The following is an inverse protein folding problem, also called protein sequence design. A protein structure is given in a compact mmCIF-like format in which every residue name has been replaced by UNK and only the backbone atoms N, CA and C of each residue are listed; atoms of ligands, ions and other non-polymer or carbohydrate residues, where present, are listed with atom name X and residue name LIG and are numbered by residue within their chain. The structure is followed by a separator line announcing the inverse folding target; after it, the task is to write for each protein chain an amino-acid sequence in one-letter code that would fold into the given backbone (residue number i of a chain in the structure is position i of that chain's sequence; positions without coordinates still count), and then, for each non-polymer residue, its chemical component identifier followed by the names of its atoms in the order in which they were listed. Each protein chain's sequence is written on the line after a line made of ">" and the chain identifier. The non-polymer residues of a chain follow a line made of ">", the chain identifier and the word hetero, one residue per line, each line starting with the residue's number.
data_IF_820510341605
#
_entry.id   IF_820510341605
#
_cell.length_a   1.000
_cell.length_b   1.000
_cell.length_c   1.000
_cell.angle_alpha   90.00
_cell.angle_beta   90.00
_cell.angle_gamma   90.00
#
_symmetry.space_group_name_H-M   'P 1'
#
loop_
_entity.id
_entity.type
_entity.pdbx_description
1 polymer ?
#
# COMPACT_ATOMS: atom_id res chain seq x y z
N UNK A 1 3.35 3.55 -23.74
CA UNK A 1 2.20 2.48 -23.03
C UNK A 1 1.86 3.33 -21.78
N UNK A 2 2.80 3.96 -21.40
CA UNK A 2 2.99 4.60 -20.08
C UNK A 2 1.72 5.67 -19.98
N UNK A 3 1.98 6.11 -21.34
CA UNK A 3 0.81 7.70 -21.95
C UNK A 3 -0.40 7.18 -22.52
N UNK A 4 -0.68 6.05 -22.70
CA UNK A 4 -1.66 5.53 -23.10
C UNK A 4 -2.67 4.30 -22.11
N UNK A 5 -1.78 3.39 -21.33
CA UNK A 5 -2.69 2.31 -20.44
C UNK A 5 -2.85 3.13 -18.93
N UNK A 6 -3.62 3.55 -18.69
CA UNK A 6 -3.70 3.93 -17.10
C UNK A 6 -3.65 3.18 -16.17
N UNK A 7 -3.54 1.68 -16.65
CA UNK A 7 -3.34 0.81 -15.13
C UNK A 7 -1.85 0.94 -15.10
N UNK A 8 -1.24 0.30 -16.16
CA UNK A 8 0.14 0.67 -16.46
C UNK A 8 0.83 1.28 -15.90
N UNK A 9 0.46 2.86 -16.49
CA UNK A 9 0.84 3.82 -15.75
C UNK A 9 0.70 4.09 -13.77
N UNK A 10 -0.22 3.69 -13.38
CA UNK A 10 -0.73 3.60 -12.55
C UNK A 10 0.29 2.74 -11.08
N UNK A 11 0.02 1.04 -12.09
CA UNK A 11 1.18 0.88 -10.73
C UNK A 11 2.59 0.55 -11.20
N UNK A 12 3.22 1.45 -12.31
CA UNK A 12 4.64 1.73 -11.98
C UNK A 12 4.52 3.30 -12.00
N UNK A 13 4.03 4.32 -11.98
CA UNK A 13 3.98 5.37 -10.96
C UNK A 13 3.91 4.84 -9.55
N UNK A 14 3.01 3.68 -9.20
CA UNK A 14 3.19 3.60 -7.72
C UNK A 14 4.62 3.21 -7.12
N UNK A 15 5.16 2.07 -8.18
CA UNK A 15 6.42 1.29 -7.66
C UNK A 15 7.32 2.85 -7.47
N UNK A 16 7.66 3.67 -8.66
CA UNK A 16 8.42 4.38 -8.42
C UNK A 16 8.27 5.35 -7.23
N UNK A 17 6.83 5.99 -6.98
CA UNK A 17 6.69 6.37 -6.04
C UNK A 17 7.66 6.19 -4.45
N UNK A 18 6.60 4.84 -4.00
CA UNK A 18 7.10 4.13 -3.13
C UNK A 18 8.49 4.37 -2.79
N UNK A 19 9.65 4.24 -3.87
CA UNK A 19 11.10 4.13 -3.63
C UNK A 19 11.25 5.98 -3.72
N UNK A 20 11.15 6.85 -4.37
CA UNK A 20 11.35 8.02 -4.06
C UNK A 20 10.62 9.36 -3.36
N UNK A 21 10.02 8.20 -2.37
CA UNK A 21 9.43 9.29 -0.64
C UNK A 21 10.04 8.65 0.23
N UNK A 22 10.97 7.68 0.59
CA UNK A 22 12.21 6.91 1.08
C UNK A 22 13.07 8.11 1.44
N UNK A 23 13.01 8.35 3.02
CA UNK A 23 14.12 9.02 3.32
C UNK A 23 15.60 8.45 3.27
N UNK A 24 16.83 9.22 2.60
CA UNK A 24 17.99 9.09 2.55
C UNK A 24 18.86 9.34 3.64
N UNK A 25 19.74 7.90 4.06
CA UNK A 25 20.28 7.93 5.27
C UNK A 25 22.13 7.95 4.35
N UNK A 26 22.92 8.39 4.70
CA UNK A 26 24.49 8.10 5.03
C UNK A 26 24.74 7.84 6.42
N UNK A 27 26.08 6.76 5.60
CA UNK A 27 26.77 5.85 6.27
C UNK A 27 28.24 6.92 6.36
N UNK A 28 29.07 6.83 7.21
CA UNK A 28 30.34 7.09 7.30
C UNK A 28 31.00 6.42 7.06
N UNK A 29 32.34 6.14 6.29
CA UNK A 29 33.34 4.93 5.80
C UNK A 29 33.81 4.37 7.54
N UNK A 30 34.27 5.33 8.17
CA UNK A 30 34.71 5.25 9.51
C UNK A 30 34.68 6.59 10.42
N UNK A 31 34.65 6.32 11.56
CA UNK A 31 35.04 7.41 12.63
C UNK A 31 36.18 8.48 12.15
N UNK A 32 36.69 8.36 11.46
CA UNK A 32 38.22 9.32 11.17
C UNK A 32 37.52 10.44 10.85
N UNK A 33 37.86 11.55 11.32
CA UNK A 33 36.79 13.68 11.02
C UNK A 33 37.37 13.10 9.39
N UNK A 34 38.10 13.19 8.61
CA UNK A 34 37.85 13.10 7.03
C UNK A 34 36.83 12.59 6.74
N UNK A 35 36.42 10.86 6.98
CA UNK A 35 35.52 10.46 6.62
C UNK A 35 34.15 10.60 7.26
N UNK A 36 34.16 11.13 8.64
CA UNK A 36 32.94 12.15 8.73
C UNK A 36 32.32 13.00 8.01
N UNK A 37 33.78 13.93 7.50
CA UNK A 37 33.37 15.03 6.55
C UNK A 37 32.67 15.22 5.46
N UNK A 38 33.57 13.90 4.57
CA UNK A 38 32.78 13.73 3.49
C UNK A 38 31.63 13.12 3.19
N UNK A 39 31.40 12.53 4.61
CA UNK A 39 29.60 11.77 4.90
C UNK A 39 28.62 13.35 5.29
N UNK A 40 29.33 14.19 5.89
CA UNK A 40 28.32 15.46 5.89
C UNK A 40 28.30 16.17 5.21
N UNK A 41 29.09 16.21 4.16
CA UNK A 41 29.20 17.21 2.95
C UNK A 41 27.91 16.58 1.94
N UNK A 42 27.97 15.07 2.17
CA UNK A 42 26.56 14.62 0.76
C UNK A 42 25.39 14.94 1.99
N UNK A 43 25.36 14.63 3.22
CA UNK A 43 24.26 14.86 3.93
C UNK A 43 23.82 16.10 3.44
N UNK A 44 24.23 17.38 4.14
CA UNK A 44 24.12 18.72 3.37
C UNK A 44 23.55 18.34 2.04
N UNK A 45 23.83 17.85 1.06
CA UNK A 45 23.44 17.80 -0.16
C UNK A 45 21.72 17.54 -0.13
N UNK A 46 21.16 16.09 0.40
CA UNK A 46 20.79 15.52 0.56
C UNK A 46 19.62 16.81 1.04
N UNK A 47 19.50 17.54 1.76
CA UNK A 47 18.08 18.40 2.01
C UNK A 47 17.84 19.41 0.97
N UNK A 48 18.24 19.04 -0.39
CA UNK A 48 17.43 19.37 -1.41
C UNK A 48 15.79 18.50 -1.86
N UNK A 49 14.61 19.69 -1.80
CA UNK A 49 13.32 18.91 -2.21
C UNK A 49 13.34 18.71 -3.36
N UNK A 50 14.37 18.87 -4.38
CA UNK A 50 13.96 18.55 -5.54
C UNK A 50 14.88 17.10 -5.79
N UNK A 51 15.03 16.04 -4.93
CA UNK A 51 15.74 15.12 -5.27
C UNK A 51 14.60 13.88 -5.43
N UNK A 52 13.58 14.13 -4.20
CA UNK A 52 12.83 12.78 -4.89
C UNK A 52 12.09 12.98 -6.60
N UNK A 53 11.77 14.45 -6.88
CA UNK A 53 11.57 13.74 -8.80
C UNK A 53 12.72 13.25 -9.22
N UNK A 54 13.88 13.95 -8.69
CA UNK A 54 15.23 13.22 -9.62
C UNK A 54 15.31 11.78 -9.33
N UNK A 55 15.03 10.84 -7.87
CA UNK A 55 14.62 9.42 -7.79
C UNK A 55 13.97 9.20 -8.54
N UNK A 56 12.33 9.58 -8.60
CA UNK A 56 11.65 9.49 -9.59
C UNK A 56 11.90 9.19 -11.56
N UNK A 57 12.69 9.98 -11.50
CA UNK A 57 12.97 10.23 -13.24
C UNK A 57 14.40 8.59 -13.01
N UNK A 58 15.18 8.72 -11.84
CA UNK A 58 16.54 7.48 -11.87
C UNK A 58 15.33 6.34 -12.30
N UNK A 59 14.47 6.03 -11.18
CA UNK A 59 13.69 4.28 -11.18
C UNK A 59 12.89 4.37 -12.23
N UNK A 60 13.03 5.57 -13.57
CA UNK A 60 12.33 5.03 -14.89
C UNK A 60 13.01 3.72 -15.12
N UNK A 61 14.26 3.52 -15.07
CA UNK A 61 14.76 2.32 -15.38
C UNK A 61 14.15 1.24 -15.11
N UNK A 62 13.00 1.02 -13.78
CA UNK A 62 12.03 -0.20 -13.87
C UNK A 62 11.84 -0.25 -15.82
N UNK A 63 11.16 0.04 -16.01
CA UNK A 63 10.34 0.39 -16.75
C UNK A 63 10.59 0.13 -18.08
N UNK A 64 11.78 0.87 -18.73
CA UNK A 64 12.62 1.25 -19.75
C UNK A 64 14.14 -0.05 -19.75
N UNK A 65 14.39 -0.16 -18.78
CA UNK A 65 15.54 -1.47 -18.30
C UNK A 65 16.70 -0.83 -17.64
N UNK A 66 16.59 0.89 -18.56
CA UNK A 66 17.84 1.74 -17.94
C UNK A 66 17.39 3.29 -17.77
N UNK A 67 18.25 4.12 -16.86
CA UNK A 67 17.30 5.18 -17.12
C UNK A 67 19.27 5.89 -17.19
N UNK A 68 18.82 7.37 -17.79
CA UNK A 68 20.17 8.44 -17.87
C UNK A 68 19.80 9.55 -17.61
N UNK A 69 21.06 10.08 -16.07
CA UNK A 69 20.67 11.26 -15.56
C UNK A 69 21.89 11.85 -15.64
N UNK A 70 21.77 13.05 -16.25
CA UNK A 70 22.83 13.95 -16.15
C UNK A 70 23.29 14.50 -15.03
N UNK A 71 24.62 14.72 -14.31
CA UNK A 71 24.83 15.51 -13.24
C UNK A 71 25.12 16.89 -13.46
N UNK A 72 24.75 17.82 -13.39
CA UNK A 72 24.80 18.83 -13.50
C UNK A 72 25.96 19.70 -11.99
N UNK A 73 27.04 19.68 -12.78
CA UNK A 73 28.07 20.50 -11.59
C UNK A 73 28.07 21.99 -11.61
N UNK A 74 28.33 22.24 -10.34
CA UNK A 74 28.62 23.77 -10.30
C UNK A 74 29.60 23.77 -9.54
N UNK A 75 30.62 24.47 -10.11
CA UNK A 75 32.02 24.98 -10.08
C UNK A 75 32.54 26.32 -9.77
N UNK A 76 31.15 26.73 -9.43
CA UNK A 76 31.37 28.62 -9.37
C UNK A 76 32.32 28.14 -7.52
N UNK A 77 32.19 27.88 -7.15
CA UNK A 77 32.73 27.43 -5.79
C UNK A 77 34.01 27.40 -5.70
N UNK A 78 34.74 26.64 -4.45
CA UNK A 78 35.64 26.14 -3.99
C UNK A 78 36.03 24.59 -3.97
N UNK A 79 34.55 24.12 -3.88
CA UNK A 79 34.29 22.76 -3.76
C UNK A 79 33.06 22.34 -4.89
N UNK A 80 32.91 21.30 -5.33
CA UNK A 80 32.06 21.18 -6.56
C UNK A 80 30.76 20.47 -5.81
N UNK A 81 29.64 21.19 -6.57
CA UNK A 81 28.37 20.55 -6.15
C UNK A 81 27.95 19.89 -6.60
N UNK A 82 27.14 18.81 -6.94
CA UNK A 82 25.93 18.37 -7.80
C UNK A 82 24.71 19.53 -7.48
N UNK A 83 24.44 19.96 -8.61
CA UNK A 83 23.60 21.46 -8.77
C UNK A 83 21.99 20.76 -8.99
N UNK A 84 22.04 19.70 -10.08
CA UNK A 84 20.71 19.18 -10.18
C UNK A 84 21.04 17.68 -11.33
N UNK A 85 20.27 17.25 -11.26
CA UNK A 85 20.23 15.50 -11.92
C UNK A 85 19.16 15.44 -12.52
N UNK A 86 20.13 15.93 -14.01
CA UNK A 86 18.84 16.09 -15.18
C UNK A 86 18.40 14.95 -16.19
N UNK A 87 17.52 14.62 -15.68
CA UNK A 87 16.87 12.96 -16.31
C UNK A 87 17.36 13.62 -17.99
N UNK A 88 17.88 12.33 -19.06
CA UNK A 88 18.30 12.82 -20.43
C UNK A 88 17.26 11.43 -21.01
N UNK A 89 16.90 12.18 -22.79
CA UNK A 89 16.35 10.96 -23.16
C UNK A 89 17.17 9.95 -23.48
N UNK A 90 16.22 8.66 -23.03
CA UNK A 90 17.22 7.41 -23.91
C UNK A 90 17.28 7.12 -25.36
N UNK A 91 17.11 8.45 -26.34
CA UNK A 91 17.08 8.47 -27.58
C UNK A 91 18.74 8.93 -27.57
N UNK A 92 19.10 9.62 -26.96
CA UNK A 92 20.50 10.16 -27.35
C UNK A 92 21.72 9.09 -26.54
N UNK A 93 21.30 8.55 -26.21
CA UNK A 93 22.43 6.54 -25.40
C UNK A 93 22.07 5.49 -26.58
N UNK A 94 23.01 4.87 -26.60
CA UNK A 94 23.24 3.63 -27.59
C UNK A 94 23.63 2.41 -27.07
N UNK A 95 24.15 1.62 -27.08
CA UNK A 95 24.57 0.75 -26.09
C UNK A 95 26.40 0.03 -27.14
N UNK A 96 27.17 -0.15 -26.71
CA UNK A 96 28.47 -0.51 -27.89
C UNK A 96 28.00 -2.02 -28.46
N UNK A 97 28.50 -1.70 -29.71
CA UNK A 97 27.97 -3.08 -30.92
C UNK A 97 28.59 -4.36 -30.54
N UNK A 98 29.93 -4.40 -29.92
CA UNK A 98 30.39 -5.68 -29.35
C UNK A 98 29.67 -6.57 -28.14
N UNK A 99 29.58 -5.71 -26.91
CA UNK A 99 28.72 -6.64 -26.15
C UNK A 99 27.41 -6.37 -25.70
N UNK A 100 26.91 -5.39 -26.19
CA UNK A 100 25.84 -4.64 -26.17
C UNK A 100 25.53 -4.30 -24.65
N UNK A 101 26.22 -3.94 -23.72
CA UNK A 101 26.29 -3.69 -22.69
C UNK A 101 27.06 -2.60 -22.02
N UNK A 102 27.79 -1.43 -22.34
CA UNK A 102 28.41 -0.43 -21.92
C UNK A 102 27.59 0.69 -22.79
N UNK A 103 26.95 1.41 -21.91
CA UNK A 103 26.38 2.55 -22.37
C UNK A 103 27.57 3.59 -23.22
N UNK A 104 27.11 4.45 -24.10
CA UNK A 104 27.88 5.15 -24.95
C UNK A 104 26.89 6.48 -25.24
N UNK A 105 27.37 7.56 -25.55
CA UNK A 105 26.50 8.91 -26.41
C UNK A 105 26.55 8.58 -27.97
N UNK A 106 25.23 8.34 -28.48
CA UNK A 106 24.90 8.60 -29.87
C UNK A 106 25.31 9.54 -30.10
N UNK A 107 26.36 10.12 -31.48
CA UNK A 107 26.52 11.10 -31.61
C UNK A 107 28.15 11.76 -31.03
N UNK A 108 27.85 11.16 -30.03
CA UNK A 108 29.25 11.88 -29.17
C UNK A 108 29.07 13.54 -28.88
N UNK A 109 29.75 13.63 -28.42
CA UNK A 109 29.74 15.51 -27.29
C UNK A 109 29.07 16.40 -28.69
N UNK A 110 29.11 16.63 -30.10
CA UNK A 110 29.05 17.27 -30.58
C UNK A 110 27.46 16.84 -31.73
N UNK A 111 26.47 15.34 -31.04
CA UNK A 111 25.80 15.32 -31.72
C UNK A 111 25.64 14.40 -33.43
N UNK A 112 26.76 14.65 -34.21
CA UNK A 112 27.00 14.29 -35.32
C UNK A 112 27.52 13.63 -35.70
N UNK A 113 28.72 13.40 -34.70
CA UNK A 113 30.02 12.23 -34.27
C UNK A 113 29.44 10.49 -34.41
N UNK A 114 30.42 9.82 -34.25
CA UNK A 114 29.92 8.27 -33.92
C UNK A 114 30.22 7.92 -32.73
N UNK A 115 29.02 7.08 -32.30
CA UNK A 115 28.89 6.89 -30.76
C UNK A 115 30.26 6.46 -30.07
N UNK A 116 30.58 7.73 -29.02
CA UNK A 116 31.47 7.77 -27.43
C UNK A 116 31.14 7.01 -26.30
N UNK A 117 32.21 6.57 -25.34
CA UNK A 117 31.62 6.42 -24.18
C UNK A 117 30.70 7.49 -23.45
N UNK A 118 30.57 7.26 -22.61
CA UNK A 118 30.02 8.59 -21.21
C UNK A 118 30.69 9.44 -21.26
N UNK A 119 31.23 10.45 -21.46
CA UNK A 119 32.15 11.78 -20.77
C UNK A 119 31.98 10.94 -19.26
N UNK A 120 33.46 10.90 -18.40
CA UNK A 120 33.90 10.39 -17.00
C UNK A 120 32.73 11.32 -15.92
N UNK A 121 32.30 10.96 -14.88
CA UNK A 121 31.36 11.82 -14.34
C UNK A 121 30.57 12.62 -14.15
N UNK A 122 29.91 12.66 -15.52
CA UNK A 122 28.75 13.75 -16.03
C UNK A 122 27.25 12.57 -16.08
N UNK A 123 27.18 11.34 -15.85
CA UNK A 123 26.16 10.62 -16.07
C UNK A 123 26.23 9.50 -14.90
N UNK A 124 24.82 9.84 -14.39
CA UNK A 124 23.89 8.22 -13.55
C UNK A 124 23.46 7.42 -14.89
N UNK A 125 23.82 6.06 -14.58
CA UNK A 125 23.23 5.30 -15.48
C UNK A 125 22.83 4.02 -14.68
N UNK A 126 21.41 4.28 -14.54
CA UNK A 126 20.87 3.64 -13.57
C UNK A 126 19.89 1.98 -14.31
N UNK A 127 20.66 0.87 -13.74
CA UNK A 127 20.67 -0.50 -14.64
C UNK A 127 19.20 -1.05 -13.38
N UNK A 128 18.34 -1.38 -13.84
CA UNK A 128 17.57 -2.36 -12.69
C UNK A 128 17.24 -3.31 -13.20
N UNK A 129 17.33 -4.33 -13.11
CA UNK A 129 16.93 -5.80 -13.71
C UNK A 129 15.85 -6.40 -12.95
N UNK A 130 14.74 -6.24 -14.05
CA UNK A 130 13.81 -7.07 -13.90
C UNK A 130 13.83 -9.05 -14.26
N UNK A 131 15.14 -8.67 -15.28
CA UNK A 131 15.45 -10.63 -15.93
C UNK A 131 16.89 -10.20 -15.98
N UNK A 132 17.72 -11.06 -16.23
CA UNK A 132 18.59 -11.55 -17.03
C UNK A 132 18.74 -11.60 -18.73
N UNK A 133 19.75 -10.52 -18.67
CA UNK A 133 20.31 -10.21 -20.43
C UNK A 133 21.19 -9.31 -20.51
N UNK A 134 20.36 -9.11 -21.36
CA UNK A 134 21.05 -7.61 -22.18
C UNK A 134 20.37 -6.56 -21.25
N UNK A 135 21.40 -4.89 -21.26
CA UNK A 135 20.53 -4.04 -20.33
C UNK A 135 19.32 -3.35 -21.04
N UNK A 136 19.32 -3.20 -22.66
CA UNK A 136 18.03 -2.59 -23.37
C UNK A 136 17.32 -3.46 -23.13
N UNK A 137 17.30 -5.03 -22.98
CA UNK A 137 16.32 -5.45 -22.46
C UNK A 137 15.58 -6.02 -20.82
N UNK A 138 16.10 -5.15 -20.03
CA UNK A 138 15.85 -5.54 -18.73
C UNK A 138 14.96 -5.59 -18.15
N UNK A 139 14.65 -4.53 -18.92
CA UNK A 139 12.93 -3.93 -18.27
C UNK A 139 11.60 -4.27 -18.08
N UNK A 140 10.64 -3.97 -17.55
CA UNK A 140 9.67 -4.50 -17.40
C UNK A 140 8.78 -4.08 -18.27
N UNK A 141 8.61 -3.10 -19.42
CA UNK A 141 7.53 -2.62 -20.26
C UNK A 141 7.80 -3.25 -21.29
N UNK A 142 8.70 -4.52 -21.88
CA UNK A 142 8.73 -4.69 -22.73
C UNK A 142 8.07 -6.03 -22.72
N UNK A 143 7.61 -6.89 -21.05
CA UNK A 143 7.32 -7.70 -20.60
C UNK A 143 5.41 -7.89 -21.08
N UNK A 144 5.16 -5.99 -20.47
CA UNK A 144 3.76 -5.60 -20.36
C UNK A 144 3.45 -4.99 -21.87
N UNK A 145 4.04 -4.96 -22.84
CA UNK A 145 3.60 -4.69 -23.86
C UNK A 145 3.05 -5.69 -24.82
N UNK A 146 2.74 -6.66 -24.46
CA UNK A 146 2.54 -8.17 -25.20
C UNK A 146 0.54 -7.96 -24.58
N UNK A 147 0.62 -7.88 -22.73
CA UNK A 147 -0.43 -7.78 -21.85
C UNK A 147 -1.23 -6.23 -22.51
N UNK A 148 -0.73 -5.08 -22.33
CA UNK A 148 -0.96 -3.93 -23.40
C UNK A 148 -1.81 -3.44 -24.64
N UNK A 149 -0.89 -4.61 -25.63
CA UNK A 149 -1.59 -4.54 -26.94
C UNK A 149 -2.70 -6.07 -27.01
N UNK A 150 -2.77 -6.86 -26.56
CA UNK A 150 -4.03 -7.38 -25.79
C UNK A 150 -4.88 -6.34 -26.07
N UNK A 151 -5.14 -6.01 -24.53
CA UNK A 151 -6.11 -5.48 -23.81
C UNK A 151 -6.27 -3.98 -25.02
N UNK A 152 -5.71 -3.82 -25.69
CA UNK A 152 -6.17 -2.40 -26.73
C UNK A 152 -6.71 -3.18 -27.56
N UNK A 153 -6.60 -4.17 -28.30
CA UNK A 153 -7.34 -4.86 -29.18
C UNK A 153 -8.84 -5.48 -28.51
N UNK A 154 -9.08 -6.23 -27.29
CA UNK A 154 -10.01 -5.74 -26.79
C UNK A 154 -10.85 -4.64 -26.15
N UNK A 155 -10.40 -3.83 -26.06
CA UNK A 155 -11.00 -2.72 -25.61
C UNK A 155 -11.62 -1.69 -26.99
N UNK A 156 -10.61 -1.90 -28.29
CA UNK A 156 -11.07 -1.43 -29.59
C UNK A 156 -12.86 -2.66 -29.66
N UNK A 157 -12.39 -3.89 -29.74
CA UNK A 157 -13.68 -4.61 -30.05
C UNK A 157 -14.82 -4.46 -29.31
N UNK A 158 -14.36 -4.07 -27.86
CA UNK A 158 -15.59 -3.88 -26.93
C UNK A 158 -16.31 -2.49 -27.66
N UNK A 159 -16.00 -1.79 -27.75
CA UNK A 159 -16.13 -0.26 -28.27
C UNK A 159 -17.59 -0.56 -29.60
N UNK A 160 -16.92 -1.59 -30.53
CA UNK A 160 -17.24 -2.11 -31.71
C UNK A 160 -18.83 -2.73 -31.49
N UNK A 161 -18.56 -3.53 -30.71
CA UNK A 161 -19.11 -3.90 -29.95
C UNK A 161 -20.58 -3.38 -29.12
N UNK A 162 -20.36 -2.34 -28.24
CA UNK A 162 -21.21 -1.74 -27.56
C UNK A 162 -21.20 -0.68 -28.08
N UNK A 163 -21.26 0.40 -29.67
CA UNK A 163 -21.56 0.62 -30.63
C UNK A 163 -22.60 -0.15 -31.57
N UNK A 164 -22.49 -1.43 -31.31
CA UNK A 164 -23.58 -1.95 -32.54
C UNK A 164 -24.78 -3.01 -31.81
N UNK A 165 -24.20 -3.65 -30.61
CA UNK A 165 -25.56 -3.95 -30.13
C UNK A 165 -26.14 -3.19 -28.35
N UNK A 166 -25.29 -2.03 -28.55
CA UNK A 166 -26.15 -1.04 -27.05
C UNK A 166 -27.09 -0.02 -27.87
N UNK A 167 -27.68 -0.06 -29.07
CA UNK A 167 -29.03 0.31 -29.73
C UNK A 167 -29.45 -0.14 -30.28
N UNK A 168 -29.76 -1.02 -29.96
CA UNK A 168 -30.75 -1.93 -31.27
C UNK A 168 -31.99 -1.19 -32.11
N UNK A 169 -31.37 -1.51 -33.50
CA UNK A 169 -32.35 -0.96 -34.54
C UNK A 169 -33.62 -1.37 -34.37
N UNK A 170 -34.74 -0.68 -34.35
CA UNK A 170 -36.22 -0.56 -34.58
C UNK A 170 -36.85 -0.51 -35.64
N UNK A 171 -37.37 -2.13 -36.39
CA UNK A 171 -37.83 -2.08 -37.87
C UNK A 171 -39.24 -2.33 -37.66
N UNK A 172 -39.81 -1.38 -38.36
CA UNK A 172 -41.09 -1.69 -38.22
C UNK A 172 -41.22 -2.33 -39.87
N UNK A 173 -42.39 -3.18 -39.75
CA UNK A 173 -42.53 -3.98 -40.71
C UNK A 173 -44.11 -3.73 -41.18
N UNK A 174 -44.15 -3.86 -42.67
CA UNK A 174 -45.21 -3.19 -43.24
C UNK A 174 -45.98 -3.88 -44.26
N UNK A 175 -47.25 -4.16 -44.44
CA UNK A 175 -47.57 -5.24 -45.87
C UNK A 175 -47.93 -4.63 -47.06
N UNK A 176 -47.74 -5.59 -47.95
CA UNK A 176 -47.91 -5.14 -49.40
C UNK A 176 -48.68 -4.34 -49.84
N UNK A 177 -50.08 -4.40 -48.97
CA UNK A 177 -50.78 -3.52 -49.44
C UNK A 177 -51.05 -1.65 -48.52
N UNK A 178 -50.49 -1.66 -47.79
CA UNK A 178 -49.80 -0.52 -46.91
C UNK A 178 -49.74 0.76 -47.84
N UNK A 179 -50.97 1.84 -47.49
CA UNK A 179 -50.94 2.97 -48.20
C UNK A 179 -50.01 3.99 -47.55
N UNK A 180 -49.41 4.89 -48.45
CA UNK A 180 -48.39 6.24 -47.93
C UNK A 180 -48.76 6.69 -46.67
N UNK A 181 -49.97 6.93 -46.44
CA UNK A 181 -50.39 7.46 -45.20
C UNK A 181 -50.28 6.41 -43.72
N UNK A 182 -50.54 5.65 -44.14
CA UNK A 182 -49.97 4.13 -43.08
C UNK A 182 -48.14 4.34 -42.56
N UNK A 183 -47.55 4.07 -44.09
CA UNK A 183 -46.03 4.37 -43.76
C UNK A 183 -45.78 5.46 -43.12
N UNK A 184 -45.92 6.72 -43.36
CA UNK A 184 -45.75 7.49 -43.06
C UNK A 184 -45.93 7.52 -41.35
N UNK A 185 -47.36 7.10 -40.78
CA UNK A 185 -47.67 7.42 -39.46
C UNK A 185 -47.27 6.02 -38.65
N UNK A 186 -46.72 4.75 -39.72
CA UNK A 186 -45.64 3.87 -38.86
C UNK A 186 -44.33 4.34 -38.64
N UNK A 187 -43.67 4.97 -39.84
CA UNK A 187 -42.33 5.82 -39.56
C UNK A 187 -42.37 6.33 -38.90
N UNK A 188 -43.03 7.54 -38.52
CA UNK A 188 -43.09 8.78 -37.09
C UNK A 188 -43.49 7.61 -35.83
N UNK A 189 -44.10 6.59 -35.64
CA UNK A 189 -43.97 5.75 -34.26
C UNK A 189 -43.13 4.93 -34.05
N UNK A 190 -42.30 4.61 -34.93
CA UNK A 190 -40.72 4.31 -35.18
C UNK A 190 -39.82 4.74 -34.62
N UNK A 191 -39.72 6.58 -35.02
CA UNK A 191 -38.86 6.93 -35.07
C UNK A 191 -39.09 8.17 -33.13
N UNK A 192 -40.24 8.53 -33.30
CA UNK A 192 -40.81 8.61 -32.06
C UNK A 192 -40.39 7.73 -30.72
N UNK A 193 -40.38 6.76 -31.03
CA UNK A 193 -39.84 5.65 -30.00
C UNK A 193 -38.48 5.40 -29.47
N UNK A 194 -37.66 5.72 -31.21
CA UNK A 194 -36.07 5.66 -30.44
C UNK A 194 -35.39 6.84 -31.51
N UNK A 195 -35.13 7.64 -30.54
CA UNK A 195 -34.30 8.47 -31.33
C UNK A 195 -33.24 7.73 -32.78
N UNK A 196 -33.34 8.97 -33.50
CA UNK A 196 -32.36 8.58 -34.68
C UNK A 196 -32.14 7.23 -35.48
N UNK A 197 -32.60 5.96 -34.84
CA UNK A 197 -31.78 5.00 -35.01
C UNK A 197 -33.50 4.16 -35.43
N UNK A 198 -34.67 4.22 -36.50
CA UNK A 198 -35.64 3.80 -36.93
C UNK A 198 -35.45 3.70 -38.66
N UNK A 199 -35.98 2.18 -38.82
CA UNK A 199 -35.91 2.33 -39.96
C UNK A 199 -37.61 1.39 -40.56
N UNK A 200 -38.25 1.16 -41.21
CA UNK A 200 -39.30 0.80 -41.96
C UNK A 200 -39.09 -0.33 -43.17
N UNK A 201 -39.48 -1.32 -43.19
CA UNK A 201 -39.42 -2.39 -44.10
C UNK A 201 -40.61 -2.89 -44.87
N UNK A 202 -40.75 -3.83 -46.23
CA UNK A 202 -41.74 -4.67 -46.34
C UNK A 202 -41.59 -5.85 -46.14
N UNK A 203 -42.67 -6.43 -45.08
CA UNK A 203 -42.64 -8.05 -44.54
C UNK A 203 -42.24 -8.77 -45.58
N UNK A 204 -42.32 -8.59 -47.10
CA UNK A 204 -41.66 -9.38 -47.81
C UNK A 204 -39.88 -9.25 -47.99
N UNK A 205 -39.30 -8.33 -47.35
CA UNK A 205 -37.79 -7.90 -47.34
C UNK A 205 -37.33 -8.28 -45.73
N UNK A 206 -38.30 -9.43 -45.22
CA UNK A 206 -36.77 -9.07 -44.02
C UNK A 206 -35.77 -10.37 -44.29
N UNK A 207 -34.87 -9.81 -43.35
CA UNK A 207 -33.62 -10.55 -43.66
C UNK A 207 -33.15 -11.25 -41.82
N UNK A 208 -33.42 -12.37 -42.21
CA UNK A 208 -33.24 -12.50 -40.25
C UNK A 208 -31.54 -12.80 -40.01
N UNK A 209 -31.56 -12.14 -39.06
CA UNK A 209 -30.02 -12.01 -38.80
C UNK A 209 -29.95 -13.70 -37.16
N UNK A 210 -28.96 -14.36 -37.84
CA UNK A 210 -28.83 -15.71 -37.01
C UNK A 210 -27.94 -14.94 -36.08
N UNK A 211 -28.77 -14.49 -35.00
CA UNK A 211 -27.85 -14.00 -33.33
C UNK A 211 -27.46 -15.52 -32.26
N UNK A 212 -26.26 -15.00 -31.96
CA UNK A 212 -25.96 -15.70 -31.26
C UNK A 212 -26.78 -15.99 -29.46
N UNK A 213 -27.73 -16.74 -28.78
CA UNK A 213 -28.48 -16.47 -27.78
C UNK A 213 -27.90 -15.61 -26.69
N UNK A 214 -26.63 -15.14 -26.58
CA UNK A 214 -26.28 -14.81 -25.11
C UNK A 214 -25.32 -13.67 -25.59
N UNK A 215 -25.69 -12.76 -26.10
CA UNK A 215 -25.11 -11.23 -26.35
C UNK A 215 -24.69 -10.49 -25.12
N UNK A 216 -25.17 -10.57 -24.28
CA UNK A 216 -25.07 -10.15 -22.97
C UNK A 216 -23.98 -10.95 -22.50
N UNK A 217 -23.28 -12.08 -22.64
CA UNK A 217 -22.32 -12.84 -22.29
C UNK A 217 -20.89 -12.23 -23.08
N UNK A 218 -21.21 -11.65 -23.92
CA UNK A 218 -20.45 -11.00 -24.81
C UNK A 218 -19.85 -9.75 -24.58
N UNK A 219 -20.35 -8.85 -23.42
CA UNK A 219 -19.89 -7.87 -23.23
C UNK A 219 -19.05 -8.26 -21.73
N UNK A 220 -19.53 -9.03 -21.12
CA UNK A 220 -18.51 -9.83 -19.86
C UNK A 220 -17.26 -10.33 -19.90
N UNK A 221 -17.74 -10.80 -21.11
CA UNK A 221 -16.17 -11.40 -21.64
C UNK A 221 -15.19 -11.08 -22.03
N UNK A 222 -15.81 -9.17 -22.75
CA UNK A 222 -14.33 -8.36 -22.64
C UNK A 222 -13.72 -7.60 -22.03
N UNK A 223 -14.83 -7.34 -20.51
CA UNK A 223 -14.50 -6.96 -19.26
C UNK A 223 -13.80 -7.59 -18.90
N UNK A 224 -13.91 -9.20 -18.71
CA UNK A 224 -12.96 -10.03 -17.75
C UNK A 224 -11.22 -10.37 -18.51
N UNK A 225 -11.36 -10.25 -19.76
CA UNK A 225 -10.48 -9.99 -20.55
C UNK A 225 -9.52 -8.93 -20.42
N UNK A 226 -9.79 -8.00 -20.55
CA UNK A 226 -9.27 -6.64 -19.63
C UNK A 226 -8.50 -6.58 -18.47
N UNK A 227 -9.43 -7.16 -17.50
CA UNK A 227 -9.45 -7.09 -16.34
C UNK A 227 -8.11 -8.46 -15.52
N UNK A 228 -8.07 -9.29 -16.37
CA UNK A 228 -7.38 -10.43 -16.09
C UNK A 228 -5.97 -9.77 -16.91
N UNK A 229 -5.49 -9.25 -17.93
CA UNK A 229 -4.50 -8.88 -18.51
C UNK A 229 -4.21 -7.82 -17.37
N UNK A 230 -4.75 -6.54 -16.86
CA UNK A 230 -4.31 -5.10 -15.82
C UNK A 230 -3.75 -6.45 -14.78
N UNK A 231 -4.78 -7.58 -14.06
CA UNK A 231 -4.16 -8.41 -13.52
C UNK A 231 -2.37 -9.05 -13.69
N UNK A 232 -2.62 -9.32 -14.82
CA UNK A 232 -1.03 -9.99 -15.35
C UNK A 232 0.04 -8.37 -14.70
N UNK A 233 -0.40 -7.46 -15.18
CA UNK A 233 0.61 -6.61 -15.26
C UNK A 233 0.68 -6.12 -13.75
N UNK A 234 -0.15 -6.00 -13.07
CA UNK A 234 0.35 -5.68 -11.60
C UNK A 234 0.70 -6.63 -10.99
N UNK A 235 0.53 -7.98 -11.08
CA UNK A 235 2.01 -8.99 -10.73
C UNK A 235 3.30 -9.11 -11.65
N UNK A 236 2.92 -8.70 -12.60
CA UNK A 236 4.66 -8.25 -13.18
C UNK A 236 4.95 -6.82 -12.49
N UNK A 237 4.70 -5.96 -11.96
CA UNK A 237 5.09 -4.68 -12.03
C UNK A 237 5.29 -4.39 -10.21
N UNK A 238 4.33 -4.52 -9.59
CA UNK A 238 4.18 -4.91 -7.91
C UNK A 238 4.51 -6.20 -7.54
N UNK A 239 4.57 -7.07 -7.98
CA UNK A 239 4.46 -8.48 -7.60
C UNK A 239 3.11 -9.24 -6.63
N UNK A 240 2.39 -8.25 -7.15
CA UNK A 240 0.76 -8.60 -6.56
C UNK A 240 -0.24 -8.18 -7.53
N UNK A 241 -1.76 -9.00 -7.30
CA UNK A 241 -2.46 -7.95 -8.21
C UNK A 241 -3.17 -6.98 -7.10
N UNK A 242 -2.68 -6.62 -5.93
CA UNK A 242 -3.41 -5.84 -4.63
C UNK A 242 -4.87 -6.39 -4.50
N UNK A 243 -5.12 -5.47 -3.10
CA UNK A 243 -6.74 -5.11 -2.53
C UNK A 243 -7.22 -4.52 -3.27
N UNK A 244 -6.99 -3.66 -4.57
CA UNK A 244 -7.59 -3.13 -5.42
C UNK A 244 -8.46 -3.86 -6.21
N UNK A 245 -8.15 -5.21 -6.10
CA UNK A 245 -8.43 -6.13 -6.52
C UNK A 245 -9.13 -7.28 -5.84
N UNK A 246 -9.30 -6.93 -4.40
CA UNK A 246 -10.05 -8.14 -3.43
C UNK A 246 -11.44 -7.77 -3.50
N UNK A 247 -12.46 -9.15 -4.21
CA UNK A 247 -13.53 -9.24 -4.31
C UNK A 247 -13.95 -9.36 -2.96
N UNK A 248 -15.13 -8.45 -2.36
CA UNK A 248 -15.63 -8.63 -1.16
C UNK A 248 -16.11 -10.01 -0.93
N UNK A 249 -15.16 -10.90 0.33
CA UNK A 249 -15.23 -12.22 0.41
C UNK A 249 -14.22 -13.38 1.24
N UNK A 250 -12.69 -12.55 0.26
CA UNK A 250 -12.15 -13.51 1.01
C UNK A 250 -11.30 -12.99 2.36
N UNK A 251 -11.17 -14.17 2.98
CA UNK A 251 -10.73 -13.77 4.56
C UNK A 251 -9.77 -12.32 4.99
N UNK A 252 -10.44 -11.58 6.19
CA UNK A 252 -10.16 -10.20 6.03
C UNK A 252 -8.59 -10.20 7.11
N UNK A 253 -7.66 -9.46 6.59
CA UNK A 253 -5.95 -9.05 7.50
C UNK A 253 -5.13 -10.18 6.78
N UNK A 254 -5.47 -11.26 6.97
CA UNK A 254 -3.98 -12.48 6.64
C UNK A 254 -3.32 -12.46 5.08
N UNK A 255 -4.67 -12.07 4.50
CA UNK A 255 -4.10 -11.71 2.85
C UNK A 255 -2.66 -10.61 3.11
N UNK A 256 -3.88 -9.43 3.32
CA UNK A 256 -3.40 -8.05 3.20
C UNK A 256 -2.12 -7.92 3.54
N UNK A 257 -1.68 -8.41 4.86
CA UNK A 257 -0.58 -8.90 5.03
C UNK A 257 0.54 -9.29 4.38
N UNK A 258 0.67 -9.96 3.85
CA UNK A 258 1.32 -10.96 2.82
C UNK A 258 1.57 -10.09 1.42
N UNK A 259 0.61 -9.26 0.66
CA UNK A 259 0.04 -8.95 0.33
C UNK A 259 1.06 -7.18 -0.01
N UNK A 260 1.38 -6.61 1.23
CA UNK A 260 2.14 -5.75 1.67
C UNK A 260 3.87 -5.73 1.54
N UNK A 261 4.02 -7.35 2.38
CA UNK A 261 5.38 -7.88 2.55
C UNK A 261 5.90 -7.65 0.92
N UNK A 262 4.70 -8.64 0.05
CA UNK A 262 5.66 -8.89 -1.26
C UNK A 262 5.79 -7.54 -1.55
N UNK A 263 5.22 -6.47 -2.14
CA UNK A 263 5.38 -4.66 -2.20
C UNK A 263 6.95 -4.21 -1.65
N UNK A 264 6.78 -4.49 0.22
CA UNK A 264 7.89 -4.04 0.61
C UNK A 264 9.20 -4.78 0.56
N UNK A 265 8.99 -5.99 -0.59
CA UNK A 265 10.56 -6.82 -0.38
C UNK A 265 10.77 -6.35 -1.94
N UNK A 266 10.08 -5.76 -3.06
CA UNK A 266 10.30 -5.19 -4.04
C UNK A 266 10.64 -3.85 -4.01
N UNK A 267 10.07 -3.06 -3.04
CA UNK A 267 10.66 -1.75 -2.89
C UNK A 267 11.94 -1.33 -2.21
N UNK A 268 12.56 -3.03 -1.31
CA UNK A 268 13.34 -2.85 -0.39
C UNK A 268 14.37 -3.19 -1.87
N UNK A 269 14.04 -4.66 -2.18
CA UNK A 269 14.90 -4.58 -3.86
C UNK A 269 15.69 -3.24 -4.64
N UNK A 270 14.57 -2.43 -5.05
CA UNK A 270 14.66 -1.75 -5.71
C UNK A 270 15.17 -0.16 -4.90
N UNK A 271 15.09 0.14 -3.38
CA UNK A 271 16.06 0.58 -2.91
C UNK A 271 17.14 0.47 -2.68
N UNK A 272 17.86 -0.61 -2.62
CA UNK A 272 19.33 -1.12 -2.40
C UNK A 272 19.87 -1.11 -4.17
N UNK A 273 19.47 -0.99 -5.31
CA UNK A 273 19.50 -1.29 -6.16
C UNK A 273 19.71 0.38 -6.49
N UNK A 274 18.88 1.38 -6.21
CA UNK A 274 18.95 2.63 -6.41
C UNK A 274 20.40 3.57 -5.77
N UNK A 275 20.76 3.24 -4.18
CA UNK A 275 21.46 3.07 -3.26
C UNK A 275 22.67 3.07 -4.27
N UNK A 276 22.67 1.51 -4.70
CA UNK A 276 24.20 0.90 -5.35
C UNK A 276 24.26 2.04 -6.28
N UNK A 277 23.55 2.47 -7.55
CA UNK A 277 23.39 2.95 -8.39
C UNK A 277 24.15 4.88 -8.21
N UNK A 278 23.59 5.41 -7.17
CA UNK A 278 24.14 6.55 -6.51
C UNK A 278 25.02 6.62 -5.89
N UNK A 279 25.79 5.79 -5.10
CA UNK A 279 27.13 5.26 -4.86
C UNK A 279 28.07 4.97 -5.67
N UNK A 280 27.66 4.28 -6.90
CA UNK A 280 28.51 3.88 -7.73
C UNK A 280 28.98 4.88 -8.79
N UNK A 281 27.82 6.33 -8.93
CA UNK A 281 27.53 7.12 -10.18
C UNK A 281 27.77 8.39 -9.68
N UNK A 282 27.18 8.66 -8.69
CA UNK A 282 27.41 9.95 -7.93
C UNK A 282 27.97 10.16 -6.81
N UNK A 283 28.26 9.29 -5.80
CA UNK A 283 29.10 9.43 -4.43
C UNK A 283 30.38 9.37 -4.67
N UNK A 284 30.75 8.55 -5.57
CA UNK A 284 32.52 7.90 -5.44
C UNK A 284 32.95 8.98 -6.75
N UNK A 285 32.40 9.22 -7.72
CA UNK A 285 32.62 10.67 -8.61
C UNK A 285 33.09 11.62 -7.99
N UNK A 286 32.41 12.09 -7.41
CA UNK A 286 32.02 13.58 -6.09
C UNK A 286 32.84 13.90 -5.09
N UNK A 287 33.44 12.64 -4.66
CA UNK A 287 34.42 12.62 -3.91
C UNK A 287 35.52 12.61 -4.43
N UNK A 288 36.25 11.48 -5.53
CA UNK A 288 36.96 11.81 -6.18
C UNK A 288 38.07 13.37 -6.59
N UNK A 289 36.17 13.48 -7.55
CA UNK A 289 36.55 14.98 -7.55
C UNK A 289 36.97 16.26 -6.34
N UNK A 290 36.57 16.01 -5.39
CA UNK A 290 36.51 16.85 -4.45
C UNK A 290 37.48 16.45 -3.59
N UNK A 291 37.77 15.53 -3.30
CA UNK A 291 39.41 15.06 -1.98
C UNK A 291 40.19 14.43 -3.19
N UNK A 292 40.16 13.59 -3.87
CA UNK A 292 41.49 12.86 -4.60
C UNK A 292 40.93 11.23 -4.74
N UNK A 293 41.25 10.31 -5.40
CA UNK A 293 40.94 9.38 -5.13
C UNK A 293 41.63 8.57 -3.80
N UNK A 294 40.18 7.52 -3.32
CA UNK A 294 40.29 6.98 -1.76
C UNK A 294 39.90 5.72 -1.88
N UNK A 295 40.22 4.80 -1.33
CA UNK A 295 39.50 3.41 -0.49
C UNK A 295 38.03 3.75 0.37
N UNK A 296 38.23 4.56 0.81
CA UNK A 296 37.06 4.91 1.52
C UNK A 296 35.96 6.15 1.41
N UNK A 297 34.79 5.53 0.94
CA UNK A 297 33.99 6.33 0.96
C UNK A 297 32.49 6.53 1.25
N UNK A 298 31.70 7.87 1.49
CA UNK A 298 30.26 7.42 2.39
C UNK A 298 29.22 6.87 1.84
N UNK A 299 28.58 6.44 2.31
CA UNK A 299 27.47 5.37 1.47
C UNK A 299 26.22 5.87 1.51
N UNK A 300 25.70 5.97 0.70
CA UNK A 300 24.23 6.47 0.90
C UNK A 300 23.28 5.17 0.72
N UNK A 301 22.57 5.33 1.51
CA UNK A 301 21.30 3.91 2.03
C UNK A 301 20.31 4.76 1.73
N UNK A 302 19.06 4.16 0.79
CA UNK A 302 17.94 4.31 0.97
C UNK A 302 17.64 3.33 1.40
N UNK A 303 16.82 3.08 2.86
CA UNK A 303 16.11 1.60 3.18
C UNK A 303 14.63 2.71 4.29
N UNK A 304 13.71 1.70 4.09
CA UNK A 304 12.62 2.44 5.32
C UNK A 304 13.72 1.97 6.75
N UNK A 305 13.21 2.58 7.44
CA UNK A 305 13.73 2.05 8.90
C UNK A 305 12.99 1.15 8.77
N UNK A 306 13.47 -0.03 10.05
CA UNK A 306 12.41 -1.43 10.10
C UNK A 306 11.35 -0.60 11.18
N UNK A 307 10.44 -1.06 11.21
CA UNK A 307 9.47 -0.75 12.29
C UNK A 307 9.88 -2.14 13.00
N UNK A 308 10.33 -1.87 13.82
CA UNK A 308 10.87 -3.03 15.15
C UNK A 308 9.50 -2.67 16.20
N UNK A 309 8.71 -4.07 16.01
CA UNK A 309 7.41 -4.15 16.80
C UNK A 309 7.84 -4.04 18.08
N UNK A 310 7.75 -2.89 18.87
CA UNK A 310 7.69 -1.88 20.31
C UNK A 310 7.32 -2.94 21.07
N UNK A 311 6.36 -3.56 20.67
CA UNK A 311 5.32 -4.66 21.41
C UNK A 311 6.11 -5.98 21.93
N UNK A 312 6.35 -6.66 21.02
CA UNK A 312 7.05 -7.44 20.73
C UNK A 312 8.64 -7.01 21.77
N UNK A 313 9.56 -6.32 21.47
CA UNK A 313 10.29 -5.78 22.03
C UNK A 313 10.27 -5.60 23.62
N UNK A 314 9.39 -4.94 23.85
CA UNK A 314 9.16 -4.66 25.68
C UNK A 314 8.61 -6.01 26.06
N UNK A 315 7.68 -7.02 25.39
CA UNK A 315 7.52 -8.31 25.72
C UNK A 315 8.59 -9.20 26.15
N UNK A 316 9.61 -9.08 24.75
CA UNK A 316 11.13 -9.93 24.79
C UNK A 316 11.74 -9.68 26.74
N UNK A 317 11.83 -8.42 26.17
CA UNK A 317 12.40 -7.59 27.39
C UNK A 317 11.96 -7.79 28.36
N UNK A 318 10.20 -8.04 29.18
CA UNK A 318 10.07 -8.32 29.97
C UNK A 318 10.42 -9.26 30.51
N UNK A 319 10.52 -10.35 29.76
CA UNK A 319 10.89 -12.39 29.99
C UNK A 319 12.50 -11.85 30.39
N UNK A 320 12.88 -11.52 29.59
CA UNK A 320 14.67 -11.36 29.43
C UNK A 320 15.63 -10.93 30.56
N UNK A 321 15.24 -9.53 30.92
CA UNK A 321 15.64 -9.02 31.89
C UNK A 321 15.96 -9.33 33.17
N UNK A 322 14.81 -10.05 33.87
CA UNK A 322 15.09 -10.94 34.83
C UNK A 322 15.40 -12.13 35.07
N UNK A 323 15.63 -12.71 33.53
CA UNK A 323 16.02 -13.80 33.74
C UNK A 323 17.83 -13.51 33.52
N UNK A 324 18.32 -12.48 32.97
CA UNK A 324 19.60 -12.20 33.41
C UNK A 324 20.13 -11.19 32.57
N UNK A 325 19.54 -11.05 31.07
CA UNK A 325 19.82 -10.28 29.96
C UNK A 325 20.12 -8.57 30.57
N UNK A 326 21.48 -8.40 29.89
CA UNK A 326 21.98 -6.92 30.27
C UNK A 326 21.92 -6.24 28.78
N UNK A 327 21.03 -5.80 29.11
CA UNK A 327 20.68 -4.13 28.28
C UNK A 327 20.88 -3.11 28.38
N UNK A 328 21.23 -2.58 27.65
CA UNK A 328 21.82 -0.71 27.97
C UNK A 328 20.60 0.17 27.91
N UNK A 329 20.39 0.84 28.82
CA UNK A 329 18.68 2.02 28.56
C UNK A 329 19.23 2.79 27.39
N UNK A 330 20.07 3.59 27.30
CA UNK A 330 19.92 3.97 26.00
C UNK A 330 19.66 3.56 25.04
N UNK A 331 19.83 2.24 24.61
CA UNK A 331 20.06 1.73 23.27
C UNK A 331 18.25 1.83 23.15
N UNK A 332 17.63 1.09 24.61
CA UNK A 332 16.12 0.84 24.44
C UNK A 332 15.46 2.02 24.35
N UNK A 333 15.90 3.51 25.19
CA UNK A 333 15.46 4.46 24.77
C UNK A 333 15.50 5.09 23.67
N UNK A 334 16.81 4.99 22.79
CA UNK A 334 16.53 4.76 21.06
C UNK A 334 15.76 4.35 20.43
N UNK A 335 15.68 3.09 20.48
CA UNK A 335 14.76 2.34 19.95
C UNK A 335 12.85 2.90 19.58
N UNK A 336 12.58 3.27 21.67
CA UNK A 336 11.65 3.72 21.31
C UNK A 336 11.30 4.90 21.34
N UNK A 337 12.46 5.70 20.78
CA UNK A 337 12.39 7.44 20.54
C UNK A 337 11.93 8.35 21.78
N UNK A 338 12.44 7.72 23.08
CA UNK A 338 12.81 8.70 24.14
C UNK A 338 13.96 9.59 24.16
N UNK A 339 13.96 10.25 24.70
CA UNK A 339 15.23 11.22 24.92
C UNK A 339 15.86 10.51 26.41
N UNK A 340 17.29 10.65 26.75
CA UNK A 340 17.66 10.34 27.87
C UNK A 340 17.35 11.26 28.90
N UNK A 341 16.78 11.33 30.11
CA UNK A 341 15.88 12.34 30.86
C UNK A 341 17.02 12.73 30.94
N UNK A 342 16.76 14.72 31.26
CA UNK A 342 17.56 15.21 31.57
C UNK A 342 17.98 15.07 33.36
N UNK A 343 19.11 15.53 33.90
CA UNK A 343 19.42 15.15 35.49
C UNK A 343 18.38 15.39 36.58
N UNK A 344 17.60 16.97 36.29
CA UNK A 344 16.72 17.41 36.69
C UNK A 344 15.59 17.09 35.52
N UNK A 345 15.19 16.48 34.51
CA UNK A 345 14.05 16.38 33.92
C UNK A 345 12.94 15.11 35.18
N UNK A 346 11.70 15.53 35.53
CA UNK A 346 10.71 14.89 35.93
C UNK A 346 10.04 13.66 35.21
N UNK A 347 10.84 12.60 35.71
CA UNK A 347 10.48 11.15 35.16
C UNK A 347 9.00 10.78 35.96
N UNK A 348 8.45 9.89 34.58
CA UNK A 348 7.09 9.32 35.48
C UNK A 348 7.81 7.56 35.73
N UNK A 349 7.44 7.72 36.74
CA UNK A 349 8.10 6.39 37.93
C UNK A 349 6.56 5.58 37.81
N UNK A 350 6.67 4.68 38.20
CA UNK A 350 5.47 3.55 38.31
C UNK A 350 4.90 3.64 39.85
N UNK A 351 3.32 3.50 40.17
CA UNK A 351 3.21 3.77 41.28
C UNK A 351 3.76 2.41 43.00
N UNK A 352 4.76 3.32 43.40
CA UNK A 352 5.53 2.12 44.83
C UNK A 352 4.31 1.75 44.67
N UNK A 353 4.56 0.43 44.95
CA UNK A 353 3.82 -0.33 46.14
C UNK A 353 4.06 0.25 47.04
N UNK A 354 3.03 0.14 47.95
CA UNK A 354 2.65 0.66 49.32
C UNK A 354 3.77 -0.24 50.00
N UNK A 355 4.41 -0.28 50.67
CA UNK A 355 5.05 -1.33 51.76
C UNK A 355 3.88 -1.87 53.02
N UNK A 356 4.06 -2.93 53.62
CA UNK A 356 2.32 -2.86 54.52
C UNK A 356 3.42 -2.01 55.84
N UNK A 357 2.31 -1.59 56.04
CA UNK A 357 2.29 -0.48 57.61
C UNK A 357 2.95 -1.37 58.68
N UNK A 358 3.25 -0.88 59.48
CA UNK A 358 4.17 -1.57 60.98
C UNK A 358 3.25 -1.36 62.26
N UNK A 359 2.91 -1.93 63.25
CA UNK A 359 1.14 -1.89 63.93
C UNK A 359 1.74 -0.88 64.83
N UNK A 360 0.31 0.00 64.81
CA UNK A 360 0.51 1.08 65.71
C UNK A 360 0.47 1.29 67.60
N UNK A 361 1.14 1.70 68.11
CA UNK A 361 0.38 1.89 69.35
C UNK A 361 -0.37 3.70 69.79
N UNK A 362 -1.36 2.80 70.90
CA UNK A 362 -2.40 3.80 70.91
C UNK A 362 -2.70 4.66 72.30
N UNK A 363 -2.45 6.04 72.37
CA UNK A 363 -3.67 6.56 72.82
C UNK A 363 -3.54 7.87 72.71
N UNK A 364 -4.81 8.93 73.34
CA UNK A 364 -5.97 8.95 73.58
C UNK A 364 -6.59 10.57 72.91
N UNK A 365 -7.42 10.29 72.42
CA UNK A 365 -8.17 11.57 71.98
C UNK A 365 -8.72 12.98 72.59
N UNK A 366 -8.79 14.03 72.11
CA UNK A 366 -9.61 15.03 72.71
C UNK A 366 -10.99 15.25 71.23
N UNK A 367 -11.51 15.92 71.86
CA UNK A 367 -12.86 15.96 71.54
C UNK A 367 -13.08 16.47 69.60
N UNK A 368 -14.14 15.69 68.71
CA UNK A 368 -14.50 16.06 67.60
C UNK A 368 -14.86 17.89 67.26
N UNK A 369 -14.35 18.07 65.93
CA UNK A 369 -14.85 19.24 64.99
C UNK A 369 -15.58 18.37 63.72
N UNK A 370 -16.29 18.32 63.25
CA UNK A 370 -16.63 17.78 61.74
C UNK A 370 -16.15 18.70 61.09
N UNK A 371 -15.40 17.66 59.81
CA UNK A 371 -15.44 18.36 58.98
C UNK A 371 -15.20 17.14 57.61
N UNK A 372 -16.04 16.84 56.78
CA UNK A 372 -15.89 15.89 55.28
C UNK A 372 -14.63 14.78 55.29
N UNK A 373 -15.57 13.86 55.51
CA UNK A 373 -15.73 12.26 54.54
C UNK A 373 -15.81 12.71 53.11
N UNK A 374 -15.19 12.63 52.31
CA UNK A 374 -15.28 13.04 51.07
C UNK A 374 -15.82 11.06 50.81
N UNK A 375 -16.84 11.32 50.17
CA UNK A 375 -18.01 10.28 50.16
C UNK A 375 -16.99 9.69 48.64
N UNK A 376 -16.86 8.23 49.07
CA UNK A 376 -16.75 6.99 47.70
C UNK A 376 -18.08 7.33 47.11
N UNK A 377 -18.18 7.64 46.15
CA UNK A 377 -19.51 8.24 45.34
C UNK A 377 -20.00 6.20 45.03
N UNK A 378 -21.41 6.26 45.74
CA UNK A 378 -21.88 4.45 45.13
C UNK A 378 -21.61 4.63 43.31
N UNK A 379 -20.87 3.39 43.53
CA UNK A 379 -20.95 2.72 42.21
C UNK A 379 -22.47 2.72 41.50
N UNK A 380 -22.71 3.19 40.65
CA UNK A 380 -23.81 3.40 39.76
C UNK A 380 -24.61 1.99 39.79
N UNK A 381 -25.41 2.53 39.59
CA UNK A 381 -26.67 0.40 39.51
C UNK A 381 -26.23 0.14 37.94
N UNK A 382 -26.16 0.87 37.40
CA UNK A 382 -25.81 -0.03 35.72
C UNK A 382 -24.44 -0.47 35.78
N UNK A 383 -23.77 0.06 36.30
CA UNK A 383 -22.11 -0.54 36.56
C UNK A 383 -22.26 -1.54 37.24
N UNK A 384 -22.67 -1.78 38.05
CA UNK A 384 -23.16 -3.31 38.85
C UNK A 384 -23.88 -4.70 38.09
N UNK A 385 -25.11 -3.63 37.37
CA UNK A 385 -25.91 -4.64 36.60
C UNK A 385 -25.01 -5.14 35.31
N UNK A 386 -24.32 -4.22 34.80
CA UNK A 386 -22.98 -4.60 33.33
C UNK A 386 -21.89 -5.37 33.89
N UNK A 387 -21.85 -5.05 34.97
CA UNK A 387 -20.35 -6.16 35.70
C UNK A 387 -21.03 -8.28 35.78
N UNK A 388 -22.26 -7.94 36.10
CA UNK A 388 -23.32 -8.88 36.62
C UNK A 388 -23.52 -9.38 35.08
N UNK A 389 -23.76 -8.61 33.94
CA UNK A 389 -24.50 -9.52 32.99
C UNK A 389 -23.48 -10.26 31.90
N UNK A 390 -21.57 -9.32 32.16
CA UNK A 390 -20.94 -9.78 31.33
C UNK A 390 -19.96 -10.97 31.99
N UNK A 391 -20.26 -11.12 33.16
CA UNK A 391 -19.60 -12.70 33.88
C UNK A 391 -20.62 -13.97 33.57
N UNK A 392 -22.04 -13.74 33.30
CA UNK A 392 -22.86 -14.70 32.70
C UNK A 392 -22.53 -15.47 31.69
N UNK A 393 -22.45 -14.20 30.63
CA UNK A 393 -22.43 -14.15 29.10
C UNK A 393 -21.63 -15.29 28.50
N UNK A 394 -19.84 -14.76 29.26
CA UNK A 394 -18.64 -15.40 29.03
C UNK A 394 -18.66 -16.68 29.19
N UNK A 395 -18.72 -17.04 30.55
CA UNK A 395 -18.87 -18.22 30.60
C UNK A 395 -19.45 -19.33 29.43
N UNK A 396 -20.93 -18.78 29.25
CA UNK A 396 -21.60 -19.81 28.69
C UNK A 396 -21.20 -19.56 27.26
N UNK A 397 -20.22 -18.67 26.97
CA UNK A 397 -19.66 -18.41 25.45
C UNK A 397 -18.58 -19.18 25.53
N UNK A 398 -17.77 -19.38 26.53
CA UNK A 398 -16.47 -20.26 26.37
C UNK A 398 -16.86 -21.90 26.66
N UNK A 399 -17.94 -22.22 27.25
CA UNK A 399 -18.49 -23.53 27.42
C UNK A 399 -19.00 -24.12 25.78
N UNK A 400 -19.52 -23.13 25.33
CA UNK A 400 -19.93 -23.77 23.99
C UNK A 400 -18.58 -23.60 22.99
N UNK A 401 -17.58 -22.58 22.93
CA UNK A 401 -16.60 -22.58 22.34
C UNK A 401 -15.43 -23.95 22.45
N UNK A 402 -15.68 -24.45 23.83
CA UNK A 402 -14.68 -25.69 23.86
C UNK A 402 -15.44 -26.79 23.51
N UNK A 403 -16.31 -26.82 23.59
CA UNK A 403 -17.86 -27.68 22.83
C UNK A 403 -17.25 -27.77 21.49
N UNK A 404 -17.43 -26.95 20.82
CA UNK A 404 -17.11 -26.61 19.29
C UNK A 404 -15.96 -27.27 18.83
N UNK A 405 -15.28 -26.86 19.79
CA UNK A 405 -13.34 -27.10 19.61
C UNK A 405 -13.17 -28.70 20.05
N UNK A 406 -13.85 -29.49 20.80
CA UNK A 406 -14.26 -30.85 20.82
C UNK A 406 -14.63 -31.61 19.80
N UNK A 407 -15.63 -31.00 19.31
CA UNK A 407 -16.41 -31.18 17.99
C UNK A 407 -15.52 -31.14 16.56
N UNK A 408 -14.83 -30.74 16.38
CA UNK A 408 -13.55 -30.38 15.50
C UNK A 408 -12.65 -31.02 15.79
N UNK A 409 -12.25 -31.41 16.77
CA UNK A 409 -10.93 -32.32 16.77
C UNK A 409 -11.55 -33.90 16.54
N UNK A 410 -12.87 -34.37 16.83
CA UNK A 410 -13.55 -35.43 16.65
C UNK A 410 -14.00 -36.14 15.31
N UNK A 411 -14.02 -34.81 14.40
CA UNK A 411 -15.23 -35.14 12.75
C UNK A 411 -13.69 -35.35 11.82
N UNK A 412 -13.80 -36.26 11.07
CA UNK A 412 -12.71 -36.45 10.29
C UNK A 412 -13.29 -35.97 8.56
N UNK A 413 -14.05 -35.75 9.03
CA UNK A 413 -14.41 -34.67 7.50
C UNK A 413 -15.27 -33.41 7.85
N UNK A 414 -15.69 -32.50 7.10
CA UNK A 414 -16.51 -31.33 7.11
C UNK A 414 -17.91 -31.44 7.46
N UNK A 415 -18.54 -32.64 6.93
CA UNK A 415 -19.92 -32.95 6.41
C UNK A 415 -20.23 -33.86 8.25
N UNK A 416 -19.42 -34.33 8.43
CA UNK A 416 -19.64 -35.10 9.87
C UNK A 416 -19.68 -33.89 10.88
N UNK A 417 -18.50 -32.96 10.98
CA UNK A 417 -18.60 -31.83 11.51
C UNK A 417 -19.93 -30.86 11.51
N UNK A 418 -20.54 -31.02 10.22
CA UNK A 418 -21.69 -29.77 9.97
C UNK A 418 -22.72 -30.98 10.74
N UNK A 419 -23.07 -31.92 10.74
CA UNK A 419 -24.06 -33.11 11.48
C UNK A 419 -23.90 -32.78 12.55
N UNK A 420 -22.44 -32.86 13.57
CA UNK A 420 -22.34 -32.93 14.93
C UNK A 420 -22.50 -31.73 15.58
N UNK A 421 -22.51 -30.40 14.78
CA UNK A 421 -22.82 -28.90 15.33
C UNK A 421 -24.13 -28.78 15.39
N UNK A 422 -24.90 -29.46 13.90
CA UNK A 422 -26.45 -29.27 14.51
C UNK A 422 -26.97 -30.19 15.46
N UNK A 423 -26.39 -31.32 15.43
CA UNK A 423 -27.01 -32.16 16.55
C UNK A 423 -26.95 -31.53 18.35
N UNK A 424 -25.50 -30.93 18.65
CA UNK A 424 -25.33 -30.54 19.54
C UNK A 424 -26.21 -29.33 20.10
N UNK A 425 -26.59 -28.69 19.09
CA UNK A 425 -27.10 -27.03 19.44
C UNK A 425 -28.64 -27.15 18.65
N UNK A 426 -29.53 -28.04 19.28
CA UNK A 426 -30.75 -28.73 18.51
C UNK A 426 -31.88 -27.48 18.67
N UNK A 427 -31.94 -26.81 19.71
CA UNK A 427 -32.60 -25.48 20.41
C UNK A 427 -32.04 -24.57 20.45
N UNK A 428 -31.19 -23.82 19.67
CA UNK A 428 -30.53 -22.52 19.94
C UNK A 428 -31.77 -21.46 19.09
N UNK A 429 -32.17 -21.44 19.88
CA UNK A 429 -33.91 -20.01 19.90
C UNK A 429 -33.07 -18.86 19.43
N UNK A 430 -32.50 -18.51 18.52
CA UNK A 430 -32.09 -17.25 17.43
C UNK A 430 -32.96 -15.97 18.34
N UNK A 431 -33.94 -16.08 18.75
CA UNK A 431 -34.80 -15.26 19.52
C UNK A 431 -33.98 -14.59 21.08
N UNK A 432 -33.21 -15.49 21.62
CA UNK A 432 -32.99 -15.44 22.85
C UNK A 432 -31.77 -14.67 23.14
N UNK A 433 -30.54 -15.59 21.94
CA UNK A 433 -29.93 -14.35 21.54
C UNK A 433 -29.49 -13.26 20.91
N UNK A 434 -30.34 -13.05 20.10
CA UNK A 434 -30.79 -11.60 19.70
C UNK A 434 -31.33 -11.10 21.02
N UNK A 435 -32.44 -11.13 21.80
CA UNK A 435 -33.28 -10.58 22.74
C UNK A 435 -31.62 -10.12 23.89
N UNK A 436 -30.67 -10.92 23.83
CA UNK A 436 -29.47 -11.03 24.65
C UNK A 436 -28.33 -9.38 24.69
N UNK A 437 -28.14 -9.68 22.88
CA UNK A 437 -27.34 -9.04 22.39
C UNK A 437 -28.26 -7.49 22.48
N UNK A 438 -29.42 -7.50 22.04
CA UNK A 438 -30.60 -6.33 21.79
C UNK A 438 -30.32 -5.56 23.17
N UNK A 439 -30.43 -5.92 24.67
CA UNK A 439 -30.40 -5.97 25.39
C UNK A 439 -29.07 -5.06 25.99
N UNK A 440 -27.47 -5.75 26.02
CA UNK A 440 -26.33 -5.18 26.25
C UNK A 440 -26.14 -4.49 25.57
N UNK A 441 -26.95 -4.42 23.52
CA UNK A 441 -26.51 -3.18 23.07
C UNK A 441 -27.49 -1.62 23.44
N UNK A 442 -28.97 -2.06 24.08
CA UNK A 442 -29.59 -1.28 24.73
C UNK A 442 -28.81 -0.81 26.33
N UNK A 443 -28.30 -1.08 27.10
CA UNK A 443 -27.95 -0.97 28.19
C UNK A 443 -26.60 -0.26 27.86
N UNK A 444 -25.24 -0.43 26.97
CA UNK A 444 -23.85 -0.07 26.42
C UNK A 444 -24.61 1.66 25.68
N UNK A 445 -25.72 1.54 24.88
CA UNK A 445 -26.29 2.64 24.35
C UNK A 445 -26.81 3.98 25.73
N UNK A 446 -27.69 3.68 26.27
CA UNK A 446 -27.99 4.20 27.63
C UNK A 446 -27.02 4.86 28.58
N UNK A 447 -25.78 3.80 28.81
CA UNK A 447 -24.79 4.05 29.48
C UNK A 447 -24.07 4.81 28.88
N UNK A 448 -23.62 4.84 27.56
CA UNK A 448 -22.95 6.13 26.91
C UNK A 448 -23.54 7.65 26.73
N UNK A 449 -25.41 7.20 26.68
CA UNK A 449 -25.80 8.80 27.06
C UNK A 449 -26.25 9.22 28.22
N UNK A 450 -26.07 8.43 29.37
CA UNK A 450 -25.87 9.27 30.70
C UNK A 450 -24.82 9.54 30.73
N UNK A 451 -23.59 9.09 30.20
CA UNK A 451 -22.15 9.81 30.41
C UNK A 451 -21.92 11.21 29.82
N UNK A 452 -22.45 10.98 28.51
CA UNK A 452 -22.66 12.60 27.64
C UNK A 452 -23.17 13.58 28.40
N UNK A 453 -24.14 13.17 29.40
CA UNK A 453 -25.39 13.96 29.92
C UNK A 453 -24.46 14.22 31.07
N UNK A 454 -23.84 13.75 31.67
CA UNK A 454 -22.86 14.20 32.74
C UNK A 454 -21.56 14.92 32.26
N UNK A 455 -20.92 14.92 31.06
CA UNK A 455 -19.90 15.83 30.65
C UNK A 455 -20.10 17.27 30.03
N UNK A 456 -21.56 17.07 29.88
CA UNK A 456 -22.46 18.15 29.25
C UNK A 456 -22.93 18.90 30.24
N UNK A 457 -23.18 18.99 31.68
CA UNK A 457 -23.60 19.17 32.91
C UNK A 457 -21.84 19.92 33.62
N UNK A 458 -20.94 19.40 33.43
CA UNK A 458 -19.57 19.48 33.86
C UNK A 458 -19.17 20.87 33.15
N UNK A 459 -19.54 21.05 32.00
CA UNK A 459 -19.01 22.25 30.84
C UNK A 459 -19.53 23.50 31.73
N UNK A 460 -20.99 23.63 31.78
CA UNK A 460 -21.63 24.74 32.24
C UNK A 460 -21.04 25.16 33.24
N UNK A 461 -19.96 25.42 34.38
CA UNK A 461 -19.67 26.27 35.66
C UNK A 461 -18.34 27.05 35.28
#
# INVERSE_FOLDING_TARGET
>A
MEERDLHYAGVLGTRKRSVSQIDITVEAASDDAEDVRRADMVREWLKRDELADEIFDIMDAVGKGVSFTEIIWDTSGKDYWPQRLEWRDPRWFTFDRTTMRQPMLRGGLDGNSIAEPLPAFRFIYAQIKAKSGLPVRSGIARIAAWAWMFKAFTQRDWAIFVQTYGQPVRIGKFHEGATKEDKGTLFRAVANIAGDCAAIIPASMSIDFIESSNVTAGSDLYERRADWLDRQISKAVVGQTGTTDSKQGGLGDGGNQVHEGVREDIETADCKAVSAVLNRDLVRPWMDIQFGPSKSYPRLVIARPKQEDIKQLTESLKVFVPMGLKVQASEIRDKLGLSDPDKDAEVLQAPADAAPPAPAQTLPAPKAVPALQSQQAPLHPAAQIAGAAQADGVAAIEAMVGTIETMLGKANDLGEFRLMLASAFPDLDASQLAQSVAQSIAVAHLAGQSDLVEESAEGDQ
#
